data_IF_914725676569
#
_entry.id   IF_914725676569
#
_cell.length_a   1.000
_cell.length_b   1.000
_cell.length_c   1.000
_cell.angle_alpha   90.00
_cell.angle_beta   90.00
_cell.angle_gamma   90.00
#
_symmetry.space_group_name_H-M   'P 1'
#
loop_
_entity.id
_entity.type
_entity.pdbx_description
1 polymer ?
#
# COMPACT_ATOMS: atom_id res chain seq x y z
N UNK A 1 7.65 16.94 -5.95
CA UNK A 1 6.08 17.00 -5.84
C UNK A 1 4.93 16.50 -6.75
N UNK A 2 4.77 15.49 -6.56
CA UNK A 2 3.79 14.80 -7.82
C UNK A 2 2.35 14.92 -7.06
N UNK A 3 1.55 16.02 -8.09
CA UNK A 3 -0.01 16.12 -8.32
C UNK A 3 0.11 16.73 -6.62
N UNK A 4 0.94 17.83 -6.14
CA UNK A 4 0.82 18.18 -4.83
C UNK A 4 1.22 16.85 -3.20
N UNK A 5 1.72 15.68 -4.07
CA UNK A 5 1.97 14.96 -3.08
C UNK A 5 3.21 15.16 -3.21
N UNK A 6 3.54 15.10 -1.38
CA UNK A 6 5.39 15.00 -1.47
C UNK A 6 5.67 13.70 -1.53
N UNK A 7 6.45 13.85 -2.85
CA UNK A 7 7.48 12.21 -3.13
C UNK A 7 8.95 12.75 -3.06
N UNK A 8 9.84 11.81 -3.18
CA UNK A 8 11.21 11.52 -3.50
C UNK A 8 10.82 10.41 -5.54
N UNK A 9 11.66 11.01 -6.54
CA UNK A 9 11.59 10.18 -7.35
C UNK A 9 13.40 9.64 -7.10
N UNK A 10 13.88 8.51 -7.48
CA UNK A 10 14.85 7.77 -7.06
C UNK A 10 15.40 7.05 -8.61
N UNK A 11 16.61 7.60 -9.23
CA UNK A 11 16.66 7.31 -10.53
C UNK A 11 18.00 7.52 -10.65
N UNK A 12 18.73 6.98 -12.09
CA UNK A 12 19.80 7.81 -12.37
C UNK A 12 19.67 8.58 -13.33
N UNK A 13 20.75 9.85 -12.80
CA UNK A 13 20.81 10.70 -14.08
C UNK A 13 20.36 10.73 -15.53
N UNK A 14 20.74 9.90 -16.09
CA UNK A 14 20.61 9.48 -17.43
C UNK A 14 18.94 8.91 -17.75
N UNK A 15 18.42 8.41 -16.35
CA UNK A 15 16.97 8.53 -17.37
C UNK A 15 16.32 9.32 -16.65
N UNK A 16 16.37 10.80 -16.19
CA UNK A 16 15.91 11.77 -16.41
C UNK A 16 15.04 12.03 -17.32
N UNK A 17 13.82 12.20 -16.89
CA UNK A 17 12.66 12.58 -18.09
C UNK A 17 12.23 11.54 -19.34
N UNK A 18 12.55 10.50 -18.85
CA UNK A 18 12.67 9.02 -19.83
C UNK A 18 12.12 8.01 -19.60
N UNK A 19 11.19 7.40 -20.12
CA UNK A 19 10.36 5.86 -20.05
C UNK A 19 11.26 5.44 -19.11
N UNK A 20 11.29 4.93 -18.22
CA UNK A 20 11.90 3.99 -17.18
C UNK A 20 10.88 2.66 -16.99
N UNK A 21 11.64 1.19 -16.56
CA UNK A 21 10.67 0.37 -15.44
C UNK A 21 10.40 1.19 -14.19
N UNK A 22 9.17 1.06 -13.27
CA UNK A 22 8.79 2.23 -12.64
C UNK A 22 8.01 1.66 -11.53
N UNK A 23 8.89 1.51 -10.23
CA UNK A 23 7.91 1.35 -9.13
C UNK A 23 7.55 2.18 -7.93
N UNK A 24 6.30 2.35 -7.67
CA UNK A 24 5.56 3.30 -6.86
C UNK A 24 6.21 2.19 -5.15
N UNK A 25 6.65 2.76 -3.92
CA UNK A 25 6.97 1.94 -2.94
C UNK A 25 6.40 3.08 -1.67
N UNK A 26 5.66 1.77 -0.72
CA UNK A 26 4.63 3.21 -0.06
C UNK A 26 5.63 2.39 1.38
N UNK A 27 5.57 3.78 2.14
CA UNK A 27 6.21 3.14 3.63
C UNK A 27 5.10 2.48 4.62
N UNK A 28 5.92 2.71 5.52
CA UNK A 28 4.88 1.99 6.80
C UNK A 28 4.27 2.85 7.67
N UNK A 29 3.53 2.19 8.61
CA UNK A 29 2.67 3.45 9.43
C UNK A 29 4.21 4.44 10.74
N UNK A 30 3.51 5.58 10.80
CA UNK A 30 4.86 6.03 11.99
C UNK A 30 6.25 6.32 11.03
N UNK A 31 6.53 6.27 9.64
CA UNK A 31 7.56 6.33 8.91
C UNK A 31 6.98 7.52 7.65
N UNK A 32 8.35 7.66 6.48
CA UNK A 32 8.00 8.88 5.77
C UNK A 32 9.14 8.03 4.66
N UNK A 33 8.79 8.63 3.24
CA UNK A 33 9.37 8.41 2.55
C UNK A 33 10.96 7.94 2.86
N UNK A 34 11.62 8.78 2.75
CA UNK A 34 12.78 8.87 3.40
C UNK A 34 13.35 7.26 3.80
N UNK A 35 12.75 6.82 4.65
CA UNK A 35 13.00 5.48 5.13
C UNK A 35 12.91 4.11 3.97
N UNK A 36 12.44 4.42 2.74
CA UNK A 36 12.53 3.21 2.41
C UNK A 36 13.38 3.35 1.20
N UNK A 37 14.86 4.53 1.02
CA UNK A 37 15.78 4.72 0.32
C UNK A 37 16.94 3.23 0.27
N UNK A 38 16.64 2.43 1.09
CA UNK A 38 17.76 1.63 1.05
C UNK A 38 16.77 0.28 -0.03
N UNK A 39 15.53 0.22 0.18
CA UNK A 39 15.30 -0.37 -1.09
C UNK A 39 14.96 0.79 -2.42
N UNK A 40 14.40 1.61 -2.41
CA UNK A 40 15.12 2.56 -3.98
C UNK A 40 16.49 2.16 -4.45
N UNK A 41 17.33 2.70 -3.74
CA UNK A 41 18.76 2.15 -4.09
C UNK A 41 19.08 1.07 -4.45
N UNK A 42 18.53 -0.12 -3.80
CA UNK A 42 19.13 -1.85 -4.77
C UNK A 42 18.23 -1.91 -6.09
N UNK A 43 17.32 -1.16 -6.22
CA UNK A 43 16.19 -1.07 -7.27
C UNK A 43 16.71 -0.18 -8.27
N UNK A 44 17.15 1.08 -7.89
CA UNK A 44 18.01 1.45 -8.98
C UNK A 44 19.21 0.75 -9.46
N UNK A 45 19.35 0.19 -9.19
CA UNK A 45 20.87 -0.61 -9.30
C UNK A 45 20.42 -1.76 -10.20
N UNK A 46 19.22 -2.37 -9.89
CA UNK A 46 18.73 -3.10 -11.02
C UNK A 46 18.36 -2.26 -11.88
N UNK A 47 18.23 -1.02 -12.30
CA UNK A 47 17.19 -0.66 -13.25
C UNK A 47 15.80 -0.63 -13.32
N UNK A 48 15.59 0.24 -11.86
CA UNK A 48 13.73 0.18 -12.04
C UNK A 48 13.88 1.84 -11.22
N UNK A 49 13.52 2.55 -11.81
CA UNK A 49 13.02 3.87 -10.93
C UNK A 49 12.41 3.57 -9.90
N UNK A 50 12.36 4.49 -8.82
CA UNK A 50 11.87 4.22 -8.02
C UNK A 50 11.15 5.57 -7.39
N UNK A 51 9.77 5.70 -6.99
CA UNK A 51 8.49 6.76 -6.35
C UNK A 51 8.33 6.07 -5.39
N UNK A 52 8.70 7.23 -4.01
CA UNK A 52 8.30 7.37 -2.64
C UNK A 52 7.85 8.41 -2.39
N UNK A 53 6.13 8.02 -2.23
CA UNK A 53 5.66 9.14 -1.67
C UNK A 53 5.15 9.33 -0.36
N UNK A 54 5.01 10.51 0.57
CA UNK A 54 4.23 10.44 1.54
C UNK A 54 3.19 10.41 2.11
N UNK A 55 2.65 9.42 2.30
CA UNK A 55 0.95 9.52 3.16
C UNK A 55 0.90 10.38 3.92
N UNK A 56 -0.59 10.73 3.91
CA UNK A 56 -1.37 11.53 4.76
C UNK A 56 -0.88 11.40 6.15
N UNK A 57 -0.58 12.92 6.79
CA UNK A 57 -0.19 12.65 8.25
C UNK A 57 1.27 11.98 8.65
N UNK A 58 1.73 11.81 7.47
CA UNK A 58 3.33 11.66 7.24
C UNK A 58 4.51 12.35 6.70
N UNK A 59 6.07 12.09 7.15
CA UNK A 59 6.89 12.84 6.51
C UNK A 59 6.56 14.36 6.25
N UNK A 60 6.46 14.90 5.05
CA UNK A 60 6.41 16.48 4.89
C UNK A 60 4.93 16.84 4.96
N UNK A 61 3.74 15.99 5.25
CA UNK A 61 2.63 16.01 5.43
C UNK A 61 1.91 15.54 6.64
N UNK A 62 3.04 16.13 7.75
CA UNK A 62 2.17 15.86 9.16
C UNK A 62 2.35 16.87 9.67
N UNK A 63 1.44 16.83 10.37
CA UNK A 63 0.87 18.34 11.34
C UNK A 63 0.90 17.89 12.54
N UNK A 64 1.84 17.39 13.02
CA UNK A 64 2.05 17.63 14.74
C UNK A 64 0.76 16.38 15.05
N UNK A 65 0.17 15.92 14.06
CA UNK A 65 -0.69 14.20 14.68
C UNK A 65 0.05 13.45 15.58
N UNK A 66 -0.23 13.57 17.23
CA UNK A 66 0.11 12.51 17.68
C UNK A 66 -0.21 11.06 17.59
N UNK A 67 0.44 9.73 18.02
CA UNK A 67 -0.26 8.35 17.66
C UNK A 67 -1.55 8.32 17.54
N UNK A 68 -2.54 8.65 18.55
CA UNK A 68 -3.38 8.09 18.73
C UNK A 68 -4.40 9.09 17.93
N UNK A 69 -4.16 10.05 17.36
CA UNK A 69 -4.76 11.07 15.88
C UNK A 69 -4.51 9.92 14.87
N UNK A 70 -3.23 10.01 14.40
CA UNK A 70 -3.10 8.80 13.76
C UNK A 70 -3.50 7.60 13.60
N UNK A 71 -3.40 6.73 14.51
CA UNK A 71 -3.92 5.39 15.06
C UNK A 71 -5.34 5.26 15.01
N UNK A 72 -6.30 6.63 14.80
CA UNK A 72 -7.93 6.23 14.90
C UNK A 72 -7.81 7.07 13.05
N UNK A 73 -6.59 7.89 12.40
CA UNK A 73 -6.96 7.87 10.94
C UNK A 73 -5.97 6.62 10.04
N UNK A 74 -5.99 6.00 11.09
CA UNK A 74 -5.03 4.34 10.04
C UNK A 74 -6.14 4.63 8.98
N UNK A 75 -7.31 3.53 8.58
CA UNK A 75 -8.13 3.31 7.47
C UNK A 75 -8.38 5.21 6.53
N UNK A 76 -8.42 6.11 7.10
CA UNK A 76 -8.35 7.08 6.04
C UNK A 76 -7.01 7.46 5.44
N UNK A 77 -6.28 7.28 6.40
CA UNK A 77 -4.25 7.63 5.60
C UNK A 77 -4.63 6.34 4.52
N UNK A 78 -4.80 5.07 4.69
CA UNK A 78 -4.87 3.90 3.88
C UNK A 78 -5.65 4.32 2.50
N UNK A 79 -6.93 4.53 2.53
CA UNK A 79 -7.85 4.81 1.81
C UNK A 79 -7.52 6.01 0.93
N UNK A 80 -6.82 7.57 1.64
CA UNK A 80 -6.27 8.29 0.59
C UNK A 80 -5.15 7.91 -0.47
N UNK A 81 -4.27 6.85 0.24
CA UNK A 81 -3.05 6.63 -0.38
C UNK A 81 -3.39 5.82 -1.14
N UNK A 82 -4.57 4.99 -1.36
CA UNK A 82 -4.96 4.16 -2.28
C UNK A 82 -5.19 4.97 -3.71
N UNK A 83 -6.43 6.05 -3.13
CA UNK A 83 -6.43 7.30 -3.79
C UNK A 83 -5.61 8.08 -4.91
N UNK A 84 -4.64 8.55 -3.99
CA UNK A 84 -3.42 8.82 -4.28
C UNK A 84 -2.45 7.98 -5.25
N UNK A 85 -2.45 6.47 -5.38
CA UNK A 85 -1.76 6.31 -6.34
C UNK A 85 -2.00 6.29 -7.61
N UNK A 86 -3.31 6.53 -7.95
CA UNK A 86 -3.89 6.52 -9.20
C UNK A 86 -3.38 7.71 -9.67
N UNK A 87 -3.61 9.22 -8.59
CA UNK A 87 -3.06 10.53 -9.53
C UNK A 87 -1.55 10.41 -9.54
N UNK A 88 -0.78 9.42 -9.25
CA UNK A 88 0.86 9.32 -9.21
C UNK A 88 1.12 9.17 -10.19
N UNK A 89 0.08 7.59 -10.74
CA UNK A 89 0.35 6.97 -12.06
C UNK A 89 0.11 7.74 -12.94
N UNK A 90 -1.26 8.38 -12.88
CA UNK A 90 -1.68 9.34 -14.31
C UNK A 90 -0.45 10.15 -14.59
N UNK A 91 0.19 11.11 -13.36
CA UNK A 91 1.06 11.82 -13.97
C UNK A 91 2.38 11.31 -14.55
N UNK A 92 2.98 10.70 -13.77
CA UNK A 92 4.17 9.83 -14.38
C UNK A 92 3.90 9.43 -15.94
N UNK A 93 2.85 8.61 -16.23
CA UNK A 93 2.14 8.30 -17.39
C UNK A 93 1.90 9.07 -18.52
N UNK A 94 1.04 10.60 -18.04
CA UNK A 94 1.08 11.72 -18.81
C UNK A 94 2.80 12.82 -19.13
N UNK A 95 3.23 12.63 -18.29
CA UNK A 95 4.92 12.89 -18.18
C UNK A 95 5.63 11.46 -19.37
N UNK A 96 5.15 11.07 -19.46
CA UNK A 96 5.85 9.95 -20.24
C UNK A 96 7.09 9.49 -19.82
N UNK A 97 6.98 9.00 -18.39
CA UNK A 97 8.13 8.64 -17.65
C UNK A 97 7.63 7.18 -17.31
N UNK A 98 7.07 6.68 -17.80
CA UNK A 98 6.19 4.93 -17.88
C UNK A 98 6.66 4.08 -18.96
N UNK A 99 7.23 3.40 -18.78
CA UNK A 99 8.39 2.40 -19.57
C UNK A 99 7.06 1.73 -20.35
N UNK A 100 6.81 1.41 -21.73
CA UNK A 100 5.29 0.87 -22.11
C UNK A 100 4.24 1.05 -21.46
N UNK A 101 4.07 1.80 -20.24
CA UNK A 101 3.12 2.50 -19.28
C UNK A 101 2.73 1.65 -18.54
N UNK A 102 3.61 0.77 -18.16
CA UNK A 102 3.86 -0.46 -17.06
C UNK A 102 4.32 0.48 -15.72
N UNK A 103 3.75 -0.33 -14.83
CA UNK A 103 4.28 0.11 -13.16
C UNK A 103 3.89 -0.95 -11.97
N UNK A 104 5.28 -1.14 -11.35
CA UNK A 104 4.93 -1.67 -10.34
C UNK A 104 4.76 -0.66 -9.04
N UNK A 105 3.71 -1.56 -7.65
CA UNK A 105 3.47 -0.96 -7.01
C UNK A 105 3.75 -2.01 -5.58
N UNK A 106 4.81 -1.49 -4.61
CA UNK A 106 4.55 -2.48 -3.70
C UNK A 106 4.89 -1.24 -2.23
N UNK A 107 5.05 -2.05 -1.10
CA UNK A 107 5.44 -1.63 0.20
C UNK A 107 5.60 -2.67 1.51
N UNK A 108 6.12 -1.91 2.79
CA UNK A 108 5.99 -2.43 4.08
C UNK A 108 4.46 -1.96 4.98
N UNK A 109 4.26 -2.91 5.26
CA UNK A 109 3.18 -2.67 6.74
C UNK A 109 1.95 -1.95 6.25
N UNK A 110 1.64 -0.60 6.65
CA UNK A 110 0.63 0.24 6.07
C UNK A 110 0.73 0.20 4.44
N UNK A 111 1.85 0.20 3.73
CA UNK A 111 2.18 0.30 2.79
C UNK A 111 1.81 -0.61 2.01
N UNK A 112 1.73 -1.69 2.53
CA UNK A 112 1.43 -3.27 1.84
C UNK A 112 0.28 -3.25 2.04
N UNK A 113 -0.59 -3.42 3.14
CA UNK A 113 -2.05 -2.90 3.35
C UNK A 113 -2.50 -2.01 2.27
N UNK A 114 -1.76 -0.95 1.50
CA UNK A 114 -2.37 0.05 0.79
C UNK A 114 -2.32 -0.22 -0.61
N UNK A 115 -0.80 -1.33 -0.93
CA UNK A 115 -0.94 -2.22 -2.08
C UNK A 115 -1.83 -3.34 -2.04
N UNK A 116 -2.39 -4.25 -1.28
CA UNK A 116 -3.45 -4.74 -1.60
C UNK A 116 -4.71 -4.55 -1.89
N UNK A 117 -4.89 -3.09 -0.98
CA UNK A 117 -6.65 -2.19 -1.73
C UNK A 117 -6.09 -1.49 -2.97
N UNK A 118 -4.88 -0.74 -3.25
CA UNK A 118 -4.58 -0.93 -5.02
C UNK A 118 -5.08 -2.16 -5.68
N UNK A 119 -4.14 -3.10 -5.47
CA UNK A 119 -4.60 -4.36 -6.46
C UNK A 119 -6.24 -4.82 -6.69
N UNK A 120 -6.61 -4.47 -5.28
CA UNK A 120 -8.06 -4.51 -5.36
C UNK A 120 -9.18 -3.68 -6.47
N UNK A 121 -8.62 -2.18 -6.35
CA UNK A 121 -8.91 -1.34 -7.15
C UNK A 121 -8.49 -0.85 -8.47
N UNK A 122 -7.36 -1.67 -8.77
CA UNK A 122 -6.83 -0.93 -9.96
C UNK A 122 -6.33 -1.89 -10.80
N UNK A 123 -6.42 -2.43 -12.20
CA UNK A 123 -5.93 -2.87 -13.51
C UNK A 123 -4.70 -2.71 -14.13
N UNK A 124 -4.53 -1.14 -13.67
CA UNK A 124 -2.98 -0.50 -14.31
C UNK A 124 -1.78 -0.79 -13.58
N UNK A 125 -2.11 -1.61 -12.49
CA UNK A 125 -1.16 -2.10 -11.68
C UNK A 125 -0.02 -3.70 -12.34
N UNK A 126 1.04 -3.54 -12.92
CA UNK A 126 1.34 -4.84 -13.86
C UNK A 126 2.17 -5.69 -12.25
N UNK A 127 2.70 -5.34 -11.53
CA UNK A 127 3.11 -6.08 -10.84
C UNK A 127 3.63 -5.34 -9.20
N UNK A 128 3.20 -6.43 -8.07
CA UNK A 128 3.07 -5.59 -6.66
C UNK A 128 4.14 -7.13 -6.02
N UNK A 129 4.32 -6.08 -5.13
CA UNK A 129 5.26 -6.59 -3.78
C UNK A 129 4.61 -6.05 -2.06
N UNK A 130 4.30 -7.11 -1.43
CA UNK A 130 3.82 -6.49 -0.52
C UNK A 130 4.59 -7.15 0.85
N UNK A 131 4.86 -6.24 1.66
CA UNK A 131 5.64 -6.87 2.74
C UNK A 131 5.29 -6.33 3.84
N UNK A 132 5.16 -7.67 5.06
CA UNK A 132 4.20 -7.79 6.29
C UNK A 132 2.97 -6.53 6.46
N UNK A 133 2.32 -7.04 5.07
CA UNK A 133 0.87 -6.38 5.10
C UNK A 133 -0.67 -7.62 5.41
N UNK A 134 -1.50 -6.64 5.56
CA UNK A 134 -2.81 -7.49 5.21
C UNK A 134 -3.82 -7.52 4.51
N UNK A 135 -4.41 -8.43 3.72
CA UNK A 135 -5.17 -8.28 2.48
C UNK A 135 -6.70 -8.26 2.72
N UNK A 136 -6.94 -8.48 4.02
CA UNK A 136 -8.05 -8.38 4.79
C UNK A 136 -8.77 -7.41 5.87
N UNK A 137 -9.07 -6.31 5.02
CA UNK A 137 -9.29 -5.43 5.37
C UNK A 137 -10.39 -5.53 6.37
N UNK A 138 -11.57 -5.98 6.60
CA UNK A 138 -12.85 -6.32 7.32
C UNK A 138 -12.14 -6.80 8.42
N UNK A 139 -11.30 -7.81 8.04
CA UNK A 139 -10.71 -8.78 9.59
C UNK A 139 -9.63 -7.40 10.04
N UNK A 140 -8.78 -6.85 9.70
CA UNK A 140 -7.75 -6.09 10.53
C UNK A 140 -8.65 -4.90 11.28
N UNK A 141 -9.75 -4.21 10.76
CA UNK A 141 -10.26 -3.12 10.96
C UNK A 141 -11.58 -3.70 11.97
N UNK A 142 -12.25 -4.79 12.34
CA UNK A 142 -12.65 -5.69 13.42
C UNK A 142 -11.93 -5.81 14.69
N UNK A 143 -10.63 -6.53 13.90
CA UNK A 143 -9.32 -6.29 14.98
C UNK A 143 -9.11 -5.63 16.15
N UNK A 144 -9.17 -4.44 15.72
CA UNK A 144 -8.41 -2.85 15.73
C UNK A 144 -9.73 -2.49 16.94
N UNK A 145 -10.86 -2.65 16.49
CA UNK A 145 -12.15 -1.56 16.97
C UNK A 145 -12.38 -2.79 18.51
N UNK A 146 -11.81 -4.24 18.54
CA UNK A 146 -12.10 -5.15 19.48
C UNK A 146 -10.86 -5.16 20.26
N UNK A 147 -9.81 -4.54 19.86
CA UNK A 147 -8.78 -4.32 20.74
C UNK A 147 -8.87 -2.71 21.51
N UNK A 148 -9.31 -1.90 20.62
CA UNK A 148 -10.07 -0.67 21.49
C UNK A 148 -10.93 -0.30 22.93
N UNK A 149 -12.13 -1.74 22.56
CA UNK A 149 -12.80 -1.70 23.26
C UNK A 149 -12.75 -2.50 24.30
N UNK A 150 -11.47 -3.51 24.10
CA UNK A 150 -10.99 -4.57 25.35
C UNK A 150 -9.96 -3.89 26.17
N UNK A 151 -9.38 -2.52 25.66
CA UNK A 151 -8.57 -1.33 26.86
C UNK A 151 -9.41 -0.42 26.90
N UNK A 152 -11.04 -0.40 26.74
CA UNK A 152 -11.66 0.40 27.48
C UNK A 152 -11.50 1.49 27.25
N UNK A 153 -11.02 2.23 25.61
CA UNK A 153 -10.91 3.05 24.90
C UNK A 153 -12.12 3.29 24.11
N UNK A 154 -12.88 4.31 24.14
CA UNK A 154 -14.04 4.58 23.31
C UNK A 154 -13.43 5.71 22.37
N UNK A 155 -13.52 5.24 20.77
CA UNK A 155 -13.70 5.82 19.95
C UNK A 155 -14.61 7.05 19.46
N UNK A 156 -14.01 8.10 19.41
CA UNK A 156 -15.39 9.33 19.82
C UNK A 156 -15.89 9.69 18.34
N UNK A 157 -16.29 8.26 17.69
CA UNK A 157 -17.83 8.31 16.29
C UNK A 157 -18.73 7.44 17.06
N UNK A 158 -19.53 7.79 16.21
CA UNK A 158 -20.95 7.40 16.07
C UNK A 158 -20.40 5.77 15.20
N UNK A 159 -21.92 4.97 15.71
CA UNK A 159 -21.70 3.50 15.09
C UNK A 159 -22.12 4.05 13.38
N UNK A 160 -22.67 4.67 13.19
CA UNK A 160 -23.10 4.75 11.37
C UNK A 160 -21.55 5.00 10.60
N UNK A 161 -20.70 5.96 11.18
CA UNK A 161 -19.12 6.30 10.53
C UNK A 161 -18.91 4.80 10.68
N UNK A 162 -19.02 4.11 11.51
CA UNK A 162 -17.87 2.73 11.65
C UNK A 162 -18.76 1.89 10.89
N UNK A 163 -19.77 1.78 10.25
CA UNK A 163 -20.20 1.03 9.35
C UNK A 163 -19.97 1.76 7.83
N UNK A 164 -20.16 3.36 7.65
CA UNK A 164 -19.66 3.74 6.25
C UNK A 164 -18.27 3.31 6.19
N UNK A 165 -17.13 3.27 7.00
CA UNK A 165 -16.03 3.05 6.84
C UNK A 165 -16.17 1.34 6.40
N UNK A 166 -16.95 0.69 7.44
CA UNK A 166 -16.59 -1.30 6.87
C UNK A 166 -17.13 -1.03 5.45
N UNK A 167 -18.13 -0.37 5.29
CA UNK A 167 -18.75 -0.14 3.18
C UNK A 167 -17.96 0.31 2.75
N UNK A 168 -16.71 1.39 2.96
CA UNK A 168 -15.55 1.87 1.79
C UNK A 168 -14.60 0.49 1.98
N UNK A 169 -14.12 -0.48 3.25
CA UNK A 169 -13.08 -1.25 3.53
C UNK A 169 -13.41 -2.24 2.62
N UNK A 170 -15.20 -2.87 2.33
CA UNK A 170 -15.31 -3.89 1.54
C UNK A 170 -15.32 -3.67 0.24
N UNK A 171 -15.10 -2.34 -0.58
CA UNK A 171 -14.87 -2.02 -1.58
C UNK A 171 -13.30 -2.23 -2.23
N UNK A 172 -12.48 -2.37 -1.08
CA UNK A 172 -11.04 -2.15 -1.76
C UNK A 172 -10.43 -3.39 -0.88
N UNK A 173 -10.97 -4.07 -0.04
CA UNK A 173 -10.67 -5.45 0.43
C UNK A 173 -10.29 -6.68 -0.69
N UNK A 174 -9.32 -6.62 -0.79
CA UNK A 174 -8.58 -7.86 -2.00
C UNK A 174 -8.94 -9.10 -1.75
N UNK A 175 -9.01 -9.41 -0.35
CA UNK A 175 -9.75 -10.81 0.41
C UNK A 175 -11.25 -11.12 -0.05
N UNK A 176 -12.13 -9.89 -0.41
CA UNK A 176 -13.17 -10.66 -1.29
C UNK A 176 -13.18 -9.81 -3.06
N UNK A 177 -12.19 -10.04 -2.88
CA UNK A 177 -12.10 -9.34 -4.63
C UNK A 177 -10.91 -10.05 -5.26
N UNK A 178 -10.76 -11.28 -5.15
CA UNK A 178 -9.08 -12.71 -5.40
C UNK A 178 -9.14 -12.53 -7.04
N UNK A 179 -10.41 -12.01 -7.78
CA UNK A 179 -10.47 -12.23 -9.00
C UNK A 179 -9.84 -11.39 -9.43
N UNK A 180 -9.50 -9.85 -8.92
CA UNK A 180 -9.21 -8.86 -9.14
C UNK A 180 -7.60 -9.00 -9.16
N UNK A 181 -6.90 -9.53 -8.76
CA UNK A 181 -5.85 -10.35 -8.86
C UNK A 181 -4.91 -10.17 -10.18
N UNK A 182 -6.20 -10.56 -11.08
CA UNK A 182 -5.76 -11.50 -12.35
C UNK A 182 -4.39 -12.02 -12.55
N UNK A 183 -3.70 -12.61 -12.16
CA UNK A 183 -2.55 -13.42 -12.25
C UNK A 183 -1.65 -12.68 -12.28
N UNK A 184 -1.73 -11.63 -11.94
CA UNK A 184 -0.68 -10.51 -11.51
C UNK A 184 0.38 -11.01 -10.92
N UNK A 185 1.95 -10.83 -11.07
CA UNK A 185 3.11 -11.14 -10.12
C UNK A 185 2.98 -10.39 -9.16
N UNK A 186 3.17 -11.36 -7.72
CA UNK A 186 2.73 -10.53 -6.86
C UNK A 186 3.65 -11.62 -5.57
N UNK A 187 4.83 -10.78 -5.16
CA UNK A 187 5.93 -11.12 -4.34
C UNK A 187 5.03 -11.12 -2.95
N UNK A 188 4.72 -11.89 -1.98
CA UNK A 188 4.73 -11.39 -0.29
C UNK A 188 5.70 -12.08 0.22
N UNK A 189 6.10 -11.05 1.16
CA UNK A 189 7.09 -11.48 2.60
C UNK A 189 7.01 -11.30 3.98
N UNK A 190 6.80 -11.68 4.55
CA UNK A 190 6.06 -11.64 6.07
C UNK A 190 7.16 -12.35 6.86
N UNK A 191 7.68 -11.45 8.50
CA UNK A 191 8.60 -12.43 9.71
C UNK A 191 7.16 -13.08 10.32
N UNK A 192 7.66 -14.30 10.46
CA UNK A 192 6.38 -15.43 11.14
C UNK A 192 6.38 -14.71 12.80
N UNK A 193 7.45 -13.95 13.47
CA UNK A 193 7.30 -13.35 14.27
C UNK A 193 6.93 -12.16 14.55
N UNK A 194 5.97 -11.75 13.42
CA UNK A 194 5.51 -10.19 13.48
C UNK A 194 4.10 -10.47 14.76
N UNK A 195 4.47 -9.34 15.58
CA UNK A 195 3.11 -9.08 16.07
C UNK A 195 2.17 -7.79 16.28
N UNK A 196 3.06 -7.13 15.67
CA UNK A 196 1.91 -5.96 14.83
C UNK A 196 0.50 -6.06 13.59
N UNK A 197 1.57 -6.92 12.80
CA UNK A 197 0.46 -7.26 11.47
C UNK A 197 1.07 -9.16 11.73
N UNK A 198 -0.42 -9.93 12.28
CA UNK A 198 0.09 -11.11 12.68
C UNK A 198 0.67 -12.14 11.21
N UNK A 199 1.66 -13.33 11.09
CA UNK A 199 1.79 -13.79 10.08
C UNK A 199 0.82 -14.65 9.72
N UNK A 200 -0.26 -15.11 10.04
CA UNK A 200 -1.46 -15.96 10.06
C UNK A 200 -2.14 -15.54 8.84
N UNK A 201 -2.58 -14.01 9.05
CA UNK A 201 -3.16 -13.10 8.01
C UNK A 201 -3.05 -13.37 6.52
N UNK A 202 -1.50 -14.08 6.71
CA UNK A 202 -0.65 -13.92 5.49
C UNK A 202 -0.51 -15.10 4.80
N UNK A 203 -0.74 -16.39 5.97
CA UNK A 203 -0.80 -17.42 5.42
C UNK A 203 -2.41 -17.84 5.34
N UNK A 204 -3.11 -16.95 5.72
CA UNK A 204 -4.70 -17.14 5.25
C UNK A 204 -4.72 -16.73 3.38
N UNK A 205 -3.88 -15.65 3.44
CA UNK A 205 -4.43 -14.83 2.44
C UNK A 205 -3.54 -16.33 0.76
N UNK A 206 -2.15 -16.82 1.38
CA UNK A 206 -1.76 -17.71 0.74
C UNK A 206 -2.45 -18.77 0.21
N UNK A 207 -3.47 -19.39 1.38
CA UNK A 207 -4.11 -20.41 1.21
C UNK A 207 -5.72 -19.66 0.42
N UNK A 208 -5.37 -18.71 0.12
CA UNK A 208 -6.78 -18.54 -0.83
C UNK A 208 -6.28 -17.81 -2.43
N UNK A 209 -5.21 -17.65 -2.56
CA UNK A 209 -4.21 -17.15 -3.69
C UNK A 209 -3.58 -18.21 -4.46
N UNK A 210 -3.15 -19.02 -3.99
CA UNK A 210 -2.77 -19.93 -4.52
C UNK A 210 -2.95 -21.07 -5.35
N UNK A 211 -4.53 -21.36 -5.28
CA UNK A 211 -4.96 -22.21 -6.53
C UNK A 211 -5.10 -20.67 -7.57
N UNK A 212 -5.17 -19.79 -7.31
CA UNK A 212 -5.69 -18.63 -8.77
C UNK A 212 -4.37 -18.55 -9.65
N UNK A 213 -2.82 -19.02 -8.68
CA UNK A 213 -1.62 -19.26 -9.73
C UNK A 213 -1.24 -20.32 -9.74
N UNK A 214 -1.88 -21.48 -9.80
CA UNK A 214 -1.54 -23.31 -10.44
C UNK A 214 -1.50 -22.55 -12.22
N UNK A 215 -0.30 -22.90 -12.21
CA UNK A 215 -0.20 -23.03 -13.88
C UNK A 215 0.36 -22.23 -14.63
N UNK A 216 0.51 -20.89 -13.92
CA UNK A 216 1.21 -20.08 -14.32
C UNK A 216 2.57 -20.05 -13.79
N UNK A 217 3.33 -19.00 -15.00
CA UNK A 217 4.73 -19.07 -15.31
C UNK A 217 5.30 -17.26 -15.20
N UNK A 218 5.70 -16.74 -14.06
CA UNK A 218 6.27 -15.32 -13.84
C UNK A 218 7.80 -15.55 -14.07
#
# INVERSE_FOLDING_TARGET
NIEQIPALIVEKEEWEGRPHPTVIFLHGFQSGKEHNLHYAYNLVNQGVRVVLPDAHLHGERDDGADFARMSANFWKIVLTSIHELKRIYTALKEEGLLMDGKVGVGGTSMGAITTYGALASYRWIDVAVAMMGNAHYELLAQGQLDYFKKKGLQLPVDQSVIDELFKMLERVDLSKHLDRLNQRPLFIWHGEQDVIVPFSVTELLMKEITPLYEGTTH
#
